data_IF_340902913153
#
_entry.id   IF_340902913153
#
_cell.length_a   1.000
_cell.length_b   1.000
_cell.length_c   1.000
_cell.angle_alpha   90.00
_cell.angle_beta   90.00
_cell.angle_gamma   90.00
#
_symmetry.space_group_name_H-M   'P 1'
#
loop_
_entity.id
_entity.type
_entity.pdbx_description
1 polymer ?
#
# COMPACT_ATOMS: atom_id res chain seq x y z
N UNK A 1 17.80 -14.43 -0.14
CA UNK A 1 17.20 -13.42 -0.27
C UNK A 1 17.80 -12.30 0.66
N UNK A 2 18.39 -11.05 0.34
CA UNK A 2 18.50 -10.19 1.77
C UNK A 2 17.33 -9.40 2.22
N UNK A 3 16.40 -9.61 3.38
CA UNK A 3 15.26 -8.96 3.07
C UNK A 3 15.96 -7.50 4.63
N UNK A 4 17.12 -6.33 3.46
CA UNK A 4 16.99 -5.17 3.89
C UNK A 4 15.90 -4.63 3.56
N UNK A 5 15.22 -3.87 5.10
CA UNK A 5 13.89 -2.66 5.11
C UNK A 5 13.08 -3.75 5.67
N UNK A 6 13.45 -4.64 6.18
CA UNK A 6 12.11 -5.76 6.30
C UNK A 6 11.93 -5.43 8.26
N UNK A 7 10.40 -5.69 8.83
CA UNK A 7 9.73 -5.30 10.02
C UNK A 7 9.24 -6.34 10.39
N UNK A 8 8.44 -6.57 11.55
CA UNK A 8 7.73 -6.79 12.33
C UNK A 8 6.36 -6.39 12.30
N UNK A 9 5.18 -6.41 11.88
CA UNK A 9 3.85 -6.12 11.93
C UNK A 9 2.81 -6.78 12.59
N UNK A 10 2.57 -6.20 14.42
CA UNK A 10 2.13 -7.04 15.10
C UNK A 10 0.45 -5.79 15.14
N UNK A 11 -0.71 -6.46 14.84
CA UNK A 11 -2.01 -5.81 15.01
C UNK A 11 -2.16 -6.23 16.92
N UNK A 12 -3.34 -5.49 16.99
CA UNK A 12 -4.14 -5.44 18.04
C UNK A 12 -5.51 -5.03 17.87
N UNK A 13 -6.67 -5.07 18.62
CA UNK A 13 -7.64 -5.11 18.86
C UNK A 13 -7.85 -4.27 20.14
N UNK A 14 -8.13 -2.95 19.90
CA UNK A 14 -8.85 -2.26 20.89
C UNK A 14 -10.34 -2.12 21.58
N UNK A 15 -10.13 -1.99 22.52
CA UNK A 15 -12.04 -1.15 22.81
C UNK A 15 -11.96 0.36 22.71
N UNK A 16 -12.77 0.67 22.90
CA UNK A 16 -12.62 2.37 22.24
C UNK A 16 -11.93 2.99 23.44
N UNK A 17 -12.23 2.34 24.91
CA UNK A 17 -11.45 3.27 25.91
C UNK A 17 -10.10 3.04 25.84
N UNK A 18 -9.70 1.79 25.77
CA UNK A 18 -8.22 1.51 25.46
C UNK A 18 -7.55 2.48 24.07
N UNK A 19 -8.54 2.75 23.40
CA UNK A 19 -7.60 3.69 21.91
C UNK A 19 -7.59 4.73 22.84
N UNK A 20 -8.22 5.69 23.33
CA UNK A 20 -8.09 7.13 23.46
C UNK A 20 -7.39 7.18 24.71
N UNK A 21 -6.75 6.08 25.71
CA UNK A 21 -5.88 6.04 26.91
C UNK A 21 -4.16 5.45 26.16
N UNK A 22 -4.41 4.64 24.89
CA UNK A 22 -3.06 4.56 24.18
C UNK A 22 -3.06 5.81 23.26
N UNK A 23 -3.96 6.68 22.72
CA UNK A 23 -3.50 7.55 22.08
C UNK A 23 -3.28 9.25 22.55
N UNK A 24 -3.73 8.96 23.99
CA UNK A 24 -3.08 10.09 24.44
C UNK A 24 -1.79 10.17 25.25
N UNK A 25 -1.55 8.91 25.93
CA UNK A 25 0.23 8.27 25.63
C UNK A 25 1.24 8.45 25.17
N UNK A 26 0.55 8.26 23.68
CA UNK A 26 1.26 8.33 22.65
C UNK A 26 1.83 9.40 21.85
N UNK A 27 0.87 11.02 22.88
CA UNK A 27 1.01 11.89 21.94
C UNK A 27 2.46 12.94 22.86
N UNK A 28 2.80 12.07 23.76
CA UNK A 28 4.01 12.11 24.63
C UNK A 28 5.44 12.28 23.77
N UNK A 29 4.93 10.70 22.94
CA UNK A 29 6.17 10.17 22.22
C UNK A 29 6.49 10.20 20.70
N UNK A 30 5.11 10.48 19.87
CA UNK A 30 5.07 10.45 18.69
C UNK A 30 4.87 12.04 17.95
N UNK A 31 5.53 11.92 16.83
CA UNK A 31 4.52 13.32 15.92
C UNK A 31 3.49 12.67 15.24
N UNK A 32 2.99 13.89 14.68
CA UNK A 32 1.56 13.69 13.82
C UNK A 32 2.51 13.04 12.46
N UNK A 33 1.80 12.55 11.48
CA UNK A 33 2.26 12.08 9.92
C UNK A 33 2.58 13.33 9.24
N UNK A 34 3.09 13.42 8.60
CA UNK A 34 3.31 14.61 7.29
C UNK A 34 1.90 15.09 6.80
N UNK A 35 0.99 13.72 6.19
CA UNK A 35 -0.33 13.88 6.04
C UNK A 35 -1.43 14.86 6.97
N UNK A 36 -1.51 14.04 8.19
CA UNK A 36 -2.00 14.73 9.08
C UNK A 36 -1.92 16.21 10.06
N UNK A 37 -0.66 16.47 9.92
CA UNK A 37 -0.11 17.78 10.38
C UNK A 37 -0.64 19.04 9.43
N UNK A 38 -0.38 18.88 7.67
CA UNK A 38 -0.86 19.47 6.79
C UNK A 38 -2.66 19.84 6.46
N UNK A 39 -3.66 18.64 7.21
CA UNK A 39 -4.83 18.57 7.32
C UNK A 39 -5.30 19.44 8.44
N UNK A 40 -6.29 20.19 7.64
CA UNK A 40 -7.18 21.30 9.20
C UNK A 40 -8.07 20.57 10.15
N UNK A 41 -8.50 19.03 9.81
CA UNK A 41 -8.86 18.20 10.57
C UNK A 41 -7.84 16.86 10.98
N UNK A 42 -7.17 17.41 11.12
CA UNK A 42 -5.93 16.36 11.70
C UNK A 42 -6.36 15.08 10.59
N UNK A 43 -7.05 15.05 9.68
CA UNK A 43 -6.98 13.68 8.70
C UNK A 43 -7.41 13.97 7.46
N UNK A 44 -6.78 12.71 6.40
CA UNK A 44 -6.50 12.95 5.63
C UNK A 44 -7.21 11.59 4.61
N UNK A 45 -7.78 11.41 3.37
CA UNK A 45 -8.28 10.59 2.23
C UNK A 45 -7.28 9.85 2.04
N UNK A 46 -7.48 8.32 1.67
CA UNK A 46 -6.30 7.32 1.55
C UNK A 46 -7.16 6.48 0.62
N UNK A 47 -7.03 6.79 -1.01
CA UNK A 47 -7.80 5.79 -1.60
C UNK A 47 -7.10 4.29 -2.14
N UNK A 48 -7.23 3.20 -2.19
CA UNK A 48 -6.33 2.26 -2.52
C UNK A 48 -7.36 1.38 -3.45
N UNK A 49 -6.20 1.21 -4.39
CA UNK A 49 -7.04 -0.13 -5.37
C UNK A 49 -6.26 -1.03 -5.22
N UNK A 50 -6.47 -2.30 -5.34
CA UNK A 50 -5.71 -3.45 -5.00
C UNK A 50 -5.69 -4.59 -6.41
N UNK A 51 -4.76 -4.93 -6.66
CA UNK A 51 -4.25 -5.84 -7.79
C UNK A 51 -4.39 -7.15 -7.21
N UNK A 52 -5.72 -8.55 -8.31
CA UNK A 52 -5.37 -9.41 -7.84
C UNK A 52 -5.57 -10.25 -9.08
N UNK A 53 -5.65 -11.40 -8.94
CA UNK A 53 -6.15 -12.53 -10.29
C UNK A 53 -8.10 -12.58 -10.42
N UNK A 54 -8.30 -13.30 -10.96
CA UNK A 54 -10.14 -13.29 -11.50
C UNK A 54 -10.17 -14.90 -10.26
N UNK A 55 -9.22 -15.51 -9.20
CA UNK A 55 -9.72 -15.96 -8.80
C UNK A 55 -9.24 -15.57 -6.92
N UNK A 56 -9.23 -14.74 -7.30
CA UNK A 56 -8.51 -14.11 -6.27
C UNK A 56 -7.25 -14.36 -4.99
N UNK A 57 -6.04 -15.00 -5.50
CA UNK A 57 -5.32 -15.59 -5.08
C UNK A 57 -4.80 -14.87 -4.15
N UNK A 58 -4.81 -13.27 -3.94
CA UNK A 58 -4.05 -12.94 -2.58
C UNK A 58 -4.81 -12.96 -1.07
N UNK A 59 -6.49 -13.04 -1.77
CA UNK A 59 -7.63 -13.13 -0.70
C UNK A 59 -7.47 -14.64 -0.46
N UNK A 60 -7.33 -15.42 -1.18
CA UNK A 60 -7.10 -16.76 -0.78
C UNK A 60 -6.17 -17.46 0.07
N UNK A 61 -4.99 -16.63 -0.23
CA UNK A 61 -3.75 -17.15 0.32
C UNK A 61 -3.60 -16.52 2.11
N UNK A 62 -4.45 -15.19 2.08
CA UNK A 62 -4.96 -14.60 3.42
C UNK A 62 -5.49 -15.14 4.45
N UNK A 63 -6.44 -15.83 3.78
CA UNK A 63 -7.64 -17.36 4.16
C UNK A 63 -7.23 -18.18 4.77
N UNK A 64 -5.93 -18.92 4.04
CA UNK A 64 -5.53 -19.76 4.50
C UNK A 64 -4.06 -19.79 5.34
N UNK A 65 -3.76 -18.52 5.20
CA UNK A 65 -2.59 -18.68 6.07
C UNK A 65 -1.48 -18.60 5.70
N UNK A 66 -1.57 -18.90 4.36
CA UNK A 66 -0.22 -19.02 3.43
C UNK A 66 1.26 -18.44 3.76
N UNK A 67 2.23 -18.69 4.11
CA UNK A 67 3.65 -17.91 5.00
C UNK A 67 3.94 -17.09 3.96
N UNK A 68 4.37 -17.42 2.50
CA UNK A 68 4.75 -16.48 1.61
C UNK A 68 3.46 -16.03 1.01
N UNK A 69 3.42 -14.41 1.07
CA UNK A 69 2.43 -13.88 0.39
C UNK A 69 2.91 -12.31 -0.50
N UNK A 70 2.26 -11.98 -1.53
CA UNK A 70 2.43 -10.42 -1.85
C UNK A 70 1.30 -9.90 -2.27
N UNK A 71 0.93 -8.19 -1.64
CA UNK A 71 0.06 -7.57 -2.43
C UNK A 71 0.22 -6.54 -2.84
N UNK A 72 -0.49 -6.21 -4.01
CA UNK A 72 -0.06 -5.42 -4.99
C UNK A 72 -1.02 -4.15 -4.55
N UNK A 73 -0.67 -2.96 -4.33
CA UNK A 73 -1.89 -1.91 -4.80
C UNK A 73 -1.30 -0.40 -5.16
N UNK A 74 -2.01 0.09 -5.93
CA UNK A 74 -1.88 1.47 -6.13
C UNK A 74 -2.27 2.47 -5.19
N UNK A 75 -1.81 3.74 -4.72
CA UNK A 75 -2.38 4.20 -3.33
C UNK A 75 -2.18 5.90 -3.75
N UNK A 76 -3.36 6.73 -3.46
CA UNK A 76 -3.65 7.73 -3.65
C UNK A 76 -3.68 8.24 -2.27
N UNK A 77 -3.34 9.43 -2.06
CA UNK A 77 -3.21 10.73 -0.57
C UNK A 77 -4.05 11.62 -1.50
N UNK A 78 -5.35 11.95 -0.72
CA UNK A 78 -6.07 13.35 -1.13
C UNK A 78 -5.57 14.20 0.02
N UNK A 79 -5.18 15.47 -0.70
CA UNK A 79 -4.87 16.29 0.69
C UNK A 79 -6.39 17.30 0.56
N UNK A 80 -6.62 17.89 -0.71
CA UNK A 80 -7.54 17.94 -1.19
C UNK A 80 -8.45 17.97 -2.68
N UNK A 81 -9.42 17.63 -2.99
CA UNK A 81 -9.96 17.17 -4.20
C UNK A 81 -9.92 16.77 -5.76
N UNK A 82 -8.66 17.93 -5.60
CA UNK A 82 -7.60 19.13 -6.71
C UNK A 82 -6.40 18.33 -6.70
N UNK A 83 -5.88 18.18 -5.86
CA UNK A 83 -4.42 18.06 -5.87
C UNK A 83 -3.46 16.93 -5.87
N UNK A 84 -4.66 15.53 -6.62
CA UNK A 84 -4.15 14.12 -6.94
C UNK A 84 -2.91 14.07 -8.04
N UNK A 85 -2.23 15.05 -8.03
CA UNK A 85 -0.92 14.23 -8.99
C UNK A 85 0.11 13.32 -8.96
N UNK A 86 -0.20 12.86 -8.02
CA UNK A 86 0.75 11.23 -7.84
C UNK A 86 0.16 10.19 -6.99
N UNK A 87 0.56 9.08 -7.78
CA UNK A 87 -0.14 7.83 -7.08
C UNK A 87 1.29 6.94 -6.28
N UNK A 88 1.28 6.27 -5.76
CA UNK A 88 2.53 5.31 -4.93
C UNK A 88 1.79 3.66 -5.43
N UNK A 89 2.80 3.24 -6.18
CA UNK A 89 3.15 1.64 -6.66
C UNK A 89 3.22 1.07 -4.87
N UNK A 90 2.95 0.31 -4.60
CA UNK A 90 3.09 -0.48 -3.03
C UNK A 90 2.84 -2.05 -3.60
N UNK A 91 4.17 -2.29 -3.14
CA UNK A 91 4.85 -4.15 -3.05
C UNK A 91 4.74 -4.23 -1.53
N UNK A 92 3.68 -5.10 -0.93
CA UNK A 92 3.63 -5.61 0.25
C UNK A 92 4.05 -7.21 0.39
N UNK A 93 5.25 -7.38 0.76
CA UNK A 93 5.59 -9.32 0.64
C UNK A 93 5.54 -9.66 2.37
N UNK A 94 5.09 -10.68 1.99
CA UNK A 94 5.05 -11.24 4.01
C UNK A 94 5.75 -12.43 3.52
N UNK A 95 6.79 -12.59 4.63
CA UNK A 95 6.99 -14.02 5.00
C UNK A 95 7.45 -14.36 6.13
N UNK A 96 6.34 -15.35 6.91
CA UNK A 96 5.95 -15.36 8.08
C UNK A 96 5.55 -14.36 8.79
N UNK A 97 6.15 -13.94 9.90
CA UNK A 97 6.22 -12.28 10.54
C UNK A 97 6.59 -11.25 9.86
N UNK A 98 7.52 -11.49 8.99
CA UNK A 98 8.37 -10.66 8.56
C UNK A 98 7.49 -10.11 7.35
N UNK A 99 7.75 -8.78 7.12
CA UNK A 99 7.19 -7.90 6.02
C UNK A 99 8.20 -7.10 5.44
N UNK A 100 8.05 -7.23 4.26
CA UNK A 100 8.83 -6.41 3.33
C UNK A 100 7.78 -5.25 2.34
N UNK A 101 7.79 -4.07 2.24
CA UNK A 101 7.36 -2.79 1.89
C UNK A 101 8.05 -2.43 0.93
N UNK A 102 7.88 -1.89 -0.18
CA UNK A 102 8.62 -1.57 -1.53
C UNK A 102 7.72 -0.88 -2.37
N UNK A 103 7.89 0.93 -2.55
CA UNK A 103 7.12 1.87 -2.62
C UNK A 103 7.94 2.91 -3.62
N UNK A 104 6.94 2.90 -5.23
CA UNK A 104 7.73 4.20 -6.06
C UNK A 104 6.45 4.90 -6.42
N UNK A 105 6.44 6.29 -5.86
CA UNK A 105 5.71 7.68 -6.64
C UNK A 105 5.68 7.72 -7.86
N UNK A 106 4.71 7.93 -8.80
CA UNK A 106 4.69 7.67 -9.75
C UNK A 106 3.59 8.80 -10.35
N UNK A 107 3.61 9.72 -11.23
CA UNK A 107 2.72 10.59 -11.75
C UNK A 107 1.27 10.24 -12.00
N UNK A 108 -0.06 11.17 -11.70
CA UNK A 108 -1.11 10.27 -12.14
C UNK A 108 -1.30 10.14 -13.58
N UNK A 109 -0.70 10.91 -14.57
CA UNK A 109 -0.65 10.85 -15.74
C UNK A 109 -0.06 9.41 -16.75
N UNK A 110 1.70 9.76 -15.68
CA UNK A 110 2.17 7.99 -16.44
C UNK A 110 1.36 6.65 -15.62
N UNK A 111 0.63 6.89 -14.47
CA UNK A 111 0.41 5.52 -14.50
C UNK A 111 -1.17 5.41 -15.33
N UNK A 112 -1.56 6.60 -15.59
CA UNK A 112 -2.99 6.98 -16.79
C UNK A 112 -2.81 6.08 -17.43
N UNK A 113 -1.03 6.50 -18.02
CA UNK A 113 -0.82 6.42 -19.60
C UNK A 113 -0.42 4.84 -19.38
N UNK A 114 -0.10 4.03 -18.38
CA UNK A 114 0.33 2.54 -18.42
C UNK A 114 -1.26 1.96 -18.20
N UNK A 115 -2.09 2.12 -17.80
CA UNK A 115 -3.63 1.75 -17.78
C UNK A 115 -4.42 1.72 -19.27
N UNK A 116 -4.09 2.82 -20.32
CA UNK A 116 -4.69 2.98 -21.78
C UNK A 116 -3.72 1.96 -22.60
N UNK A 117 -2.07 1.92 -22.33
CA UNK A 117 -1.30 1.32 -22.94
C UNK A 117 -0.48 -0.03 -22.64
N UNK A 118 -0.98 -0.07 -21.32
CA UNK A 118 -0.29 -1.70 -20.76
C UNK A 118 1.72 -1.23 -20.55
N UNK A 119 2.37 -0.31 -20.44
CA UNK A 119 3.57 -0.48 -20.40
C UNK A 119 3.45 1.30 -19.54
N UNK A 120 4.97 1.06 -19.01
CA UNK A 120 5.63 2.43 -18.24
C UNK A 120 6.50 3.46 -19.72
N UNK A 121 6.09 4.81 -19.39
CA UNK A 121 7.35 5.62 -19.71
C UNK A 121 8.70 5.47 -19.06
N UNK A 122 8.49 4.82 -17.96
CA UNK A 122 9.95 5.11 -17.29
C UNK A 122 10.05 4.01 -16.39
N UNK A 123 11.20 3.14 -16.28
CA UNK A 123 11.07 2.01 -15.21
C UNK A 123 11.97 2.02 -14.24
N UNK A 124 11.45 1.46 -13.11
CA UNK A 124 12.74 1.16 -11.81
C UNK A 124 12.22 0.24 -11.33
N UNK A 125 13.11 -0.51 -9.90
CA UNK A 125 13.31 -1.34 -9.54
C UNK A 125 11.91 -2.08 -8.86
N UNK A 126 10.91 -1.16 -8.70
CA UNK A 126 9.35 -1.20 -7.89
C UNK A 126 8.56 -1.60 -9.36
N UNK A 127 8.56 -0.54 -10.70
CA UNK A 127 7.92 -0.53 -11.64
C UNK A 127 8.55 -2.02 -12.38
N UNK A 128 9.18 -2.42 -12.42
CA UNK A 128 9.77 -3.44 -13.26
C UNK A 128 9.47 -5.08 -12.18
N UNK A 129 9.61 -4.90 -10.70
CA UNK A 129 8.43 -5.62 -10.25
C UNK A 129 7.30 -5.92 -9.97
N UNK A 130 6.70 -4.79 -10.00
CA UNK A 130 4.92 -4.68 -10.61
C UNK A 130 4.75 -5.50 -11.62
N UNK A 131 5.34 -5.19 -12.63
CA UNK A 131 4.87 -5.45 -14.20
C UNK A 131 5.71 -7.15 -13.60
N UNK A 132 6.09 -7.61 -13.58
CA UNK A 132 7.06 -9.03 -13.14
C UNK A 132 5.87 -10.41 -12.49
N UNK A 133 5.09 -9.41 -11.03
CA UNK A 133 4.19 -10.19 -10.27
C UNK A 133 2.91 -9.80 -11.04
N UNK A 134 2.47 -8.81 -11.83
CA UNK A 134 0.97 -9.49 -12.44
C UNK A 134 1.00 -9.73 -13.69
N UNK A 135 2.17 -10.14 -14.24
CA UNK A 135 2.26 -11.44 -15.53
C UNK A 135 2.56 -12.11 -14.93
N UNK A 136 2.89 -12.93 -13.62
CA UNK A 136 2.74 -14.02 -12.93
C UNK A 136 2.03 -14.66 -12.57
N UNK A 137 1.26 -13.64 -12.13
CA UNK A 137 -0.17 -14.35 -11.81
C UNK A 137 -1.31 -13.94 -12.40
N UNK A 138 -1.18 -13.20 -13.40
CA UNK A 138 -2.21 -12.50 -14.18
C UNK A 138 -3.14 -12.01 -13.46
N UNK A 139 -2.18 -10.58 -12.43
CA UNK A 139 -3.42 -9.98 -11.53
C UNK A 139 -3.70 -8.59 -12.32
N UNK A 140 -4.68 -7.89 -12.35
CA UNK A 140 -5.31 -6.70 -12.55
C UNK A 140 -5.75 -6.05 -11.50
N UNK A 141 -6.74 -4.91 -12.33
CA UNK A 141 -7.43 -4.04 -11.01
C UNK A 141 -8.27 -4.45 -10.52
N UNK A 142 -8.32 -4.80 -9.25
CA UNK A 142 -9.82 -5.22 -8.70
C UNK A 142 -10.42 -3.93 -8.02
N UNK A 143 -11.38 -3.56 -8.09
CA UNK A 143 -12.39 -2.48 -7.33
C UNK A 143 -12.72 -3.38 -6.08
N UNK A 144 -13.03 -2.67 -5.20
CA UNK A 144 -13.93 -3.05 -3.63
C UNK A 144 -14.48 -2.07 -3.64
#
# INVERSE_FOLDING_TARGET
>A
MKFINSRFELKYLLTHKQYYNFKSALLLYTKKDKFTFNSPNGKYFVKSLYYDNHNFLCFNNKLEGEQSRVKVRIRCYEKNKNDNKFVSIELKRRFGDLIKKDSSRVSLNDYEFYLNNGYWKYYNSVINEFIRINAKYCFSPITT
#
